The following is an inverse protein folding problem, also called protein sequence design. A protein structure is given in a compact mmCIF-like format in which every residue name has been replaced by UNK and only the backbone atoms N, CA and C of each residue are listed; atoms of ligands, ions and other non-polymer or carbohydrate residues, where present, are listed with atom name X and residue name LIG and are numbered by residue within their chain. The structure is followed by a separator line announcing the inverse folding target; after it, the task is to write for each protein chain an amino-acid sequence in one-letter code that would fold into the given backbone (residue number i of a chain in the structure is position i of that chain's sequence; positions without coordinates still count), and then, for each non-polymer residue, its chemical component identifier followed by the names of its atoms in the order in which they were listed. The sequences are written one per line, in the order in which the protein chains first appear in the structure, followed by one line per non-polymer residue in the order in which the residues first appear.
data_IF_328556670592
#
_entry.id   IF_328556670592
#
_cell.length_a   1.000
_cell.length_b   1.000
_cell.length_c   1.000
_cell.angle_alpha   90.00
_cell.angle_beta   90.00
_cell.angle_gamma   90.00
#
_symmetry.space_group_name_H-M   'P 1'
#
loop_
_entity.id
_entity.type
_entity.pdbx_description
1 polymer ?
#
# COMPACT_ATOMS: atom_id res chain seq x y z
N UNK A 1 2.24 -18.64 29.34
CA UNK A 1 1.62 -17.35 28.03
C UNK A 1 2.20 -17.49 26.55
N UNK A 2 0.87 -18.18 26.14
CA UNK A 2 1.04 -18.59 24.37
C UNK A 2 0.52 -17.02 23.72
N UNK A 3 1.05 -16.47 23.05
CA UNK A 3 0.91 -15.18 22.15
C UNK A 3 0.43 -15.59 20.84
N UNK A 4 -0.65 -15.67 20.61
CA UNK A 4 -1.44 -15.51 19.44
C UNK A 4 -0.94 -14.40 18.46
N UNK A 5 -0.73 -14.09 17.65
CA UNK A 5 -0.50 -12.89 16.83
C UNK A 5 -1.92 -13.02 15.57
N UNK A 6 -2.56 -12.30 15.68
CA UNK A 6 -3.79 -12.84 14.82
C UNK A 6 -3.51 -11.48 13.33
N UNK A 7 -2.99 -12.36 12.35
CA UNK A 7 -2.60 -11.19 11.04
C UNK A 7 -3.73 -9.87 11.21
N UNK A 8 -3.95 -8.58 11.33
CA UNK A 8 -4.70 -8.08 11.25
C UNK A 8 -4.95 -7.47 9.40
N UNK A 9 -5.53 -7.37 8.64
CA UNK A 9 -5.60 -7.39 7.61
C UNK A 9 -4.97 -5.84 6.61
N UNK A 10 -4.12 -5.99 6.34
CA UNK A 10 -3.26 -5.19 5.55
C UNK A 10 -3.80 -4.15 4.51
N UNK A 11 -4.06 -2.77 5.00
CA UNK A 11 -4.83 -1.50 4.07
C UNK A 11 -3.87 -0.76 3.33
N UNK A 12 -3.89 -1.00 2.32
CA UNK A 12 -2.73 -0.27 1.34
C UNK A 12 -3.59 0.76 1.40
N UNK A 13 -3.27 2.51 1.35
CA UNK A 13 -3.80 3.42 1.44
C UNK A 13 -3.01 3.85 0.56
N UNK A 14 -1.70 3.85 0.03
CA UNK A 14 -1.49 4.77 -0.57
C UNK A 14 -0.15 4.25 -1.61
N UNK A 15 -0.18 4.63 -3.08
CA UNK A 15 0.23 4.26 -4.28
C UNK A 15 1.14 5.24 -4.76
N UNK A 16 2.35 5.53 -4.86
CA UNK A 16 3.15 6.03 -5.20
C UNK A 16 4.01 5.39 -6.54
N UNK A 17 4.25 6.39 -7.88
CA UNK A 17 4.90 6.34 -9.28
C UNK A 17 5.63 7.55 -8.93
N UNK A 18 6.99 7.24 -9.44
CA UNK A 18 7.91 8.36 -9.64
C UNK A 18 8.63 8.14 -11.14
N UNK A 19 8.91 9.27 -12.03
CA UNK A 19 9.46 9.04 -13.48
C UNK A 19 10.85 9.54 -12.81
N UNK A 20 11.51 8.22 -13.24
CA UNK A 20 13.38 8.40 -12.91
C UNK A 20 14.08 9.69 -13.86
N UNK A 21 13.66 9.76 -14.79
CA UNK A 21 13.88 10.54 -16.18
C UNK A 21 13.38 11.73 -15.75
N UNK A 22 12.23 12.39 -15.43
CA UNK A 22 12.19 13.90 -15.36
C UNK A 22 11.85 14.15 -14.11
N UNK A 23 11.66 13.28 -12.94
CA UNK A 23 11.31 13.54 -11.28
C UNK A 23 10.00 14.02 -10.98
N UNK A 24 9.31 13.58 -12.28
CA UNK A 24 8.10 13.92 -11.82
C UNK A 24 7.54 12.93 -10.84
N UNK A 25 6.84 12.84 -10.20
CA UNK A 25 6.13 12.28 -8.85
C UNK A 25 4.70 12.42 -8.74
N UNK A 26 3.97 11.09 -8.85
CA UNK A 26 1.85 10.97 -8.44
C UNK A 26 2.05 10.12 -7.48
N UNK A 27 1.20 10.41 -6.55
CA UNK A 27 0.44 9.76 -5.72
C UNK A 27 -1.18 9.29 -5.65
N UNK A 28 -1.45 8.55 -5.25
CA UNK A 28 -2.80 7.45 -5.39
C UNK A 28 -3.37 7.12 -4.30
N UNK A 29 -4.61 7.45 -3.76
CA UNK A 29 -5.27 6.31 -2.67
C UNK A 29 -5.50 5.25 -3.29
N UNK A 30 -5.28 4.21 -2.38
CA UNK A 30 -6.32 2.92 -2.97
C UNK A 30 -6.31 2.54 -2.05
N UNK A 31 -7.86 1.11 -2.13
CA UNK A 31 -8.07 0.65 -1.15
C UNK A 31 -7.76 -0.90 -1.08
N UNK A 32 -7.25 -1.42 -2.27
CA UNK A 32 -7.02 -2.77 -2.30
C UNK A 32 -5.28 -2.92 -3.01
N UNK A 33 -4.98 -3.76 -3.19
CA UNK A 33 -3.72 -3.94 -3.39
C UNK A 33 -3.62 -3.84 -5.12
N UNK A 34 -4.83 -5.11 -5.66
CA UNK A 34 -4.81 -4.86 -6.95
C UNK A 34 -4.98 -4.12 -7.63
N UNK A 35 -5.32 -2.96 -7.12
CA UNK A 35 -5.57 -1.13 -7.88
C UNK A 35 -4.31 -0.73 -8.51
N UNK A 36 -3.57 -1.01 -7.72
CA UNK A 36 -2.27 -0.26 -7.39
C UNK A 36 -1.00 -1.08 -9.17
N UNK A 37 -1.30 -2.32 -9.04
CA UNK A 37 -1.29 -3.28 -10.16
C UNK A 37 -1.58 -2.40 -11.82
N UNK A 38 -3.18 -2.07 -11.96
CA UNK A 38 -4.10 -1.69 -12.78
C UNK A 38 -3.60 -0.10 -13.23
N UNK A 39 -3.54 0.78 -11.62
CA UNK A 39 -2.60 2.16 -12.10
C UNK A 39 -1.79 1.81 -12.34
N UNK A 40 -0.47 0.84 -12.40
CA UNK A 40 1.15 1.18 -12.50
C UNK A 40 0.75 0.99 -14.20
N UNK A 41 -0.16 -0.21 -14.80
CA UNK A 41 -0.32 -0.77 -16.01
C UNK A 41 -0.77 0.45 -16.91
N UNK A 42 -1.85 1.80 -16.37
CA UNK A 42 -2.33 2.33 -17.06
C UNK A 42 -1.60 3.72 -17.06
N UNK A 43 -0.61 4.10 -15.97
CA UNK A 43 -0.10 5.48 -15.48
C UNK A 43 0.87 5.56 -17.30
N UNK A 44 0.81 7.13 -17.72
CA UNK A 44 1.44 7.19 -18.24
C UNK A 44 2.31 8.56 -17.96
N UNK A 45 3.57 8.86 -17.59
CA UNK A 45 4.36 9.69 -17.38
C UNK A 45 3.67 11.33 -18.39
N UNK A 46 2.92 12.51 -17.91
CA UNK A 46 2.36 13.21 -18.02
C UNK A 46 3.80 14.22 -19.41
N UNK A 47 5.10 14.11 -18.59
CA UNK A 47 6.28 14.59 -19.58
C UNK A 47 6.41 13.44 -21.51
N UNK A 48 5.54 12.62 -21.27
CA UNK A 48 5.94 11.25 -22.07
C UNK A 48 7.22 10.69 -22.15
N UNK A 49 7.52 10.34 -20.90
CA UNK A 49 8.70 9.35 -20.48
C UNK A 49 8.29 7.88 -20.98
N UNK A 50 9.34 7.18 -21.05
CA UNK A 50 9.27 5.72 -21.49
C UNK A 50 8.87 5.29 -20.12
N UNK A 51 7.73 4.00 -20.51
CA UNK A 51 7.31 3.19 -18.87
C UNK A 51 8.76 2.68 -18.14
N UNK A 52 9.49 2.12 -19.13
CA UNK A 52 11.02 1.83 -18.39
C UNK A 52 11.21 2.33 -17.09
N UNK A 53 11.34 4.11 -17.66
CA UNK A 53 11.69 5.03 -16.28
C UNK A 53 10.85 5.28 -15.31
N UNK A 54 9.81 4.80 -15.30
CA UNK A 54 9.06 4.24 -13.95
C UNK A 54 9.15 3.49 -12.55
N UNK A 55 9.14 4.08 -11.20
CA UNK A 55 9.53 3.12 -10.51
C UNK A 55 8.04 3.81 -9.82
N UNK A 56 7.79 2.70 -8.74
CA UNK A 56 7.06 2.96 -7.63
C UNK A 56 7.02 2.21 -5.97
N UNK A 57 6.07 2.69 -5.18
CA UNK A 57 6.65 2.55 -3.94
C UNK A 57 4.62 1.73 -3.75
N UNK A 58 4.18 1.08 -3.19
CA UNK A 58 2.95 0.57 -1.84
C UNK A 58 3.14 0.93 -0.82
N UNK A 59 2.23 1.69 0.00
CA UNK A 59 2.19 2.13 1.33
C UNK A 59 0.84 1.69 2.02
N UNK A 60 1.49 0.74 3.07
CA UNK A 60 -0.07 -0.33 4.10
C UNK A 60 0.33 0.27 5.59
N UNK A 61 -1.27 0.40 5.57
CA UNK A 61 -1.11 0.69 7.56
C UNK A 61 -1.11 -0.82 8.07
N UNK A 62 -0.39 -1.21 8.68
CA UNK A 62 -0.42 -2.24 9.92
C UNK A 62 -1.76 -1.17 11.14
N UNK A 63 -2.91 -2.28 11.35
CA UNK A 63 -3.72 -1.98 12.37
C UNK A 63 -3.04 -3.23 13.29
N UNK A 64 -2.80 -2.68 14.16
CA UNK A 64 -2.19 -3.60 15.32
C UNK A 64 -3.22 -3.43 16.98
N UNK A 65 -3.96 -4.31 17.01
CA UNK A 65 -5.24 -4.21 17.65
C UNK A 65 -4.83 -5.50 18.82
N UNK A 66 -4.54 -5.11 20.05
CA UNK A 66 -4.71 -5.94 21.51
C UNK A 66 -6.08 -6.63 21.67
N UNK A 67 -6.00 -7.95 21.43
CA UNK A 67 -7.10 -8.78 22.11
C UNK A 67 -7.07 -9.00 23.47
N UNK A 68 -7.92 -8.30 24.27
CA UNK A 68 -8.32 -8.46 25.81
C UNK A 68 -9.06 -9.40 26.08
N UNK A 69 -8.36 -10.64 26.34
CA UNK A 69 -9.14 -11.87 26.95
C UNK A 69 -9.28 -11.38 27.85
N UNK A 70 -10.82 -11.03 28.11
CA UNK A 70 -11.61 -11.15 29.37
C UNK A 70 -12.24 -11.89 29.79
N UNK A 71 -11.71 -13.00 30.74
CA UNK A 71 -11.94 -14.03 31.14
C UNK A 71 -12.83 -13.72 32.49
N UNK A 72 -14.44 -13.95 32.39
CA UNK A 72 -14.85 -13.63 32.77
C UNK A 72 -15.07 -14.41 34.21
N UNK A 73 -14.16 -14.36 35.19
CA UNK A 73 -14.23 -14.97 36.46
C UNK A 73 -15.50 -14.87 37.14
N UNK A 74 -16.20 -16.05 37.40
CA UNK A 74 -17.73 -15.76 38.29
C UNK A 74 -17.47 -14.72 38.76
#
# INVERSE_FOLDING_TARGET
MNMELVMEEIRYNEFIITCEACGNVKKFTVEKSDDTENLFQKYQCENGCGRNMLSFIKLGLLRIGEKTNTETVV
#
